data_IF_121645762688
#
_entry.id   IF_121645762688
#
_cell.length_a   1.000
_cell.length_b   1.000
_cell.length_c   1.000
_cell.angle_alpha   90.00
_cell.angle_beta   90.00
_cell.angle_gamma   90.00
#
_symmetry.space_group_name_H-M   'P 1'
#
loop_
_entity.id
_entity.type
_entity.pdbx_description
1 polymer ?
#
# COMPACT_ATOMS: atom_id res chain seq x y z
N UNK A 1 -0.27 -6.90 -5.13
CA UNK A 1 -0.24 -6.95 -7.14
C UNK A 1 -1.47 -7.93 -7.62
N UNK A 2 -1.13 -9.23 -7.40
CA UNK A 2 -1.63 -10.22 -7.32
C UNK A 2 -3.16 -10.06 -7.49
N UNK A 3 -3.69 -10.09 -5.88
CA UNK A 3 -5.35 -9.66 -5.95
C UNK A 3 -5.65 -8.51 -6.16
N UNK A 4 -4.86 -7.03 -6.99
CA UNK A 4 -5.45 -5.86 -7.94
C UNK A 4 -5.21 -6.62 -9.56
N UNK A 5 -4.65 -7.35 -9.65
CA UNK A 5 -4.72 -8.04 -11.43
C UNK A 5 -6.11 -8.85 -11.47
N UNK A 6 -6.22 -9.62 -10.46
CA UNK A 6 -7.69 -10.49 -10.55
C UNK A 6 -9.06 -9.76 -10.37
N UNK A 7 -8.88 -8.99 -9.48
CA UNK A 7 -9.69 -7.77 -9.26
C UNK A 7 -10.12 -6.86 -10.82
N UNK A 8 -8.88 -7.04 -11.23
CA UNK A 8 -9.00 -6.54 -12.73
C UNK A 8 -9.54 -7.11 -13.92
N UNK A 9 -9.71 -8.27 -13.90
CA UNK A 9 -10.08 -9.22 -14.89
C UNK A 9 -11.20 -9.51 -14.61
N UNK A 10 -11.83 -9.67 -13.30
CA UNK A 10 -12.91 -10.84 -12.93
C UNK A 10 -14.04 -9.79 -12.48
N UNK A 11 -15.09 -9.43 -13.11
CA UNK A 11 -16.43 -8.55 -12.43
C UNK A 11 -17.28 -9.57 -11.63
N UNK A 12 -17.02 -11.05 -11.46
CA UNK A 12 -18.14 -11.79 -10.81
C UNK A 12 -17.64 -11.26 -8.78
N UNK A 13 -18.80 -11.54 -8.31
CA UNK A 13 -18.60 -11.03 -6.73
C UNK A 13 -18.34 -11.70 -6.08
N UNK A 14 -17.79 -12.97 -6.56
CA UNK A 14 -16.87 -13.79 -5.62
C UNK A 14 -15.15 -13.90 -5.95
N UNK A 15 -14.63 -13.06 -7.34
CA UNK A 15 -13.47 -12.29 -7.58
C UNK A 15 -13.42 -11.49 -6.71
N UNK A 16 -14.64 -10.76 -6.39
CA UNK A 16 -13.90 -9.65 -5.41
C UNK A 16 -13.78 -9.82 -4.28
N UNK A 17 -14.61 -10.59 -3.85
CA UNK A 17 -14.27 -11.35 -2.52
C UNK A 17 -12.51 -11.78 -2.38
N UNK A 18 -12.07 -12.81 -2.95
CA UNK A 18 -11.18 -13.38 -2.99
C UNK A 18 -9.65 -12.52 -3.51
N UNK A 19 -10.11 -11.63 -4.46
CA UNK A 19 -8.82 -10.30 -4.83
C UNK A 19 -8.64 -9.50 -3.41
N UNK A 20 -9.87 -9.36 -2.68
CA UNK A 20 -10.36 -8.23 -1.64
C UNK A 20 -9.33 -9.14 -0.84
N UNK A 21 -9.70 -9.68 -0.08
CA UNK A 21 -8.89 -10.72 0.61
C UNK A 21 -7.37 -11.08 0.62
N UNK A 22 -7.24 -10.91 -0.41
CA UNK A 22 -5.44 -11.52 -0.90
C UNK A 22 -4.91 -10.33 -0.77
N UNK A 23 -5.36 -8.82 -1.36
CA UNK A 23 -5.12 -7.86 -0.99
C UNK A 23 -4.83 -7.05 0.71
N UNK A 24 -6.08 -7.55 1.28
CA UNK A 24 -5.72 -6.94 2.69
C UNK A 24 -4.81 -7.94 3.45
N UNK A 25 -4.63 -9.61 3.26
CA UNK A 25 -3.53 -10.19 4.02
C UNK A 25 -1.92 -9.59 3.37
N UNK A 26 -2.05 -9.46 2.19
CA UNK A 26 -0.76 -8.48 1.78
C UNK A 26 -0.51 -7.53 2.46
N UNK A 27 -1.58 -6.15 2.47
CA UNK A 27 -1.33 -4.79 3.04
C UNK A 27 -1.17 -5.11 4.75
N UNK A 28 -2.20 -5.78 5.81
CA UNK A 28 -1.34 -6.14 6.86
C UNK A 28 -0.18 -7.04 6.89
N UNK A 29 0.48 -7.58 6.39
CA UNK A 29 1.47 -8.68 6.52
C UNK A 29 2.88 -7.37 5.73
N UNK A 30 2.53 -6.76 4.85
CA UNK A 30 3.31 -6.11 4.86
C UNK A 30 3.88 -4.56 5.91
N UNK A 31 2.84 -3.75 6.20
CA UNK A 31 2.71 -2.87 7.14
C UNK A 31 3.24 -3.56 8.68
N UNK A 32 2.81 -5.18 9.23
CA UNK A 32 3.61 -5.69 10.02
C UNK A 32 4.70 -5.64 10.12
N UNK A 33 5.35 -6.39 9.31
CA UNK A 33 6.64 -6.90 9.45
C UNK A 33 7.74 -5.66 9.26
N UNK A 34 7.22 -4.31 8.45
CA UNK A 34 7.65 -2.72 8.35
C UNK A 34 7.53 -2.44 9.94
N UNK A 35 6.38 -2.69 10.20
CA UNK A 35 6.49 -1.52 11.36
C UNK A 35 7.16 -2.07 12.75
N UNK A 36 6.90 -3.62 12.75
CA UNK A 36 7.91 -4.20 13.82
C UNK A 36 9.64 -3.75 13.70
N UNK A 37 10.11 -4.23 12.51
CA UNK A 37 10.78 -3.60 12.36
C UNK A 37 11.85 -2.26 12.76
N UNK A 38 10.88 -1.55 12.07
CA UNK A 38 11.01 0.15 12.63
C UNK A 38 10.83 0.24 14.23
N UNK A 39 10.09 -0.12 14.61
CA UNK A 39 9.97 -0.73 16.27
C UNK A 39 11.46 -0.80 16.94
N UNK A 40 12.14 -2.37 16.55
CA UNK A 40 13.10 -2.40 17.25
C UNK A 40 14.44 -1.66 16.64
N UNK A 41 14.53 -0.82 15.53
CA UNK A 41 15.56 0.07 15.36
C UNK A 41 15.54 1.59 16.17
N UNK A 42 14.42 1.30 16.92
CA UNK A 42 13.71 2.49 17.74
C UNK A 42 14.02 2.48 18.73
N UNK A 43 15.39 3.52 19.26
CA UNK A 43 15.74 3.78 20.81
C UNK A 43 14.85 4.41 21.64
N UNK A 44 14.20 4.02 22.45
CA UNK A 44 13.38 4.04 23.74
C UNK A 44 13.28 5.82 23.68
N UNK A 45 14.07 6.05 24.16
CA UNK A 45 14.18 7.68 24.49
C UNK A 45 13.77 8.37 23.21
N UNK A 46 13.79 7.88 21.97
CA UNK A 46 13.02 8.90 20.50
C UNK A 46 11.63 8.09 20.72
N UNK A 47 11.41 6.87 20.82
CA UNK A 47 10.05 6.57 20.49
C UNK A 47 8.81 7.55 20.30
N UNK A 48 8.32 8.62 21.09
CA UNK A 48 7.42 9.60 20.33
C UNK A 48 8.26 10.09 19.07
N UNK A 49 9.22 10.79 19.34
CA UNK A 49 9.52 11.68 18.13
C UNK A 49 9.38 10.31 16.64
N UNK A 50 10.09 9.06 16.97
CA UNK A 50 9.87 8.93 15.54
C UNK A 50 8.92 7.87 15.18
N UNK A 51 8.05 7.60 16.41
CA UNK A 51 6.39 7.42 16.37
C UNK A 51 5.36 8.57 15.32
N UNK A 52 5.77 9.79 16.27
CA UNK A 52 5.31 11.05 15.02
C UNK A 52 5.73 11.06 13.85
N UNK A 53 7.02 11.12 13.23
CA UNK A 53 7.50 10.86 12.24
C UNK A 53 6.55 9.67 11.45
N UNK A 54 6.50 8.49 11.71
CA UNK A 54 5.75 7.47 10.77
C UNK A 54 4.46 7.66 11.00
N UNK A 55 3.80 8.35 11.55
CA UNK A 55 2.78 8.94 11.45
C UNK A 55 2.20 9.92 10.46
N UNK A 56 3.03 10.78 10.05
CA UNK A 56 2.70 11.68 9.12
C UNK A 56 2.84 11.22 7.54
N UNK A 57 4.27 9.72 7.45
CA UNK A 57 4.48 9.15 6.36
C UNK A 57 3.72 8.00 5.58
N UNK A 58 3.29 7.14 6.59
CA UNK A 58 2.42 6.26 6.49
C UNK A 58 1.00 5.89 7.04
N UNK A 59 0.61 7.86 6.89
CA UNK A 59 -0.88 7.71 7.06
C UNK A 59 -1.56 9.14 6.34
N UNK A 60 -0.69 10.47 6.79
CA UNK A 60 -1.32 11.99 6.32
C UNK A 60 -0.73 12.01 4.99
N UNK A 61 0.36 11.78 4.72
CA UNK A 61 1.01 11.60 3.36
C UNK A 61 0.06 10.57 2.83
N UNK A 62 0.04 9.72 2.78
CA UNK A 62 -0.85 8.50 2.02
C UNK A 62 -2.34 8.95 2.19
N UNK A 63 -3.24 9.24 2.91
CA UNK A 63 -4.52 9.81 3.16
C UNK A 63 -4.70 10.84 2.26
N UNK A 64 -3.92 11.77 2.01
CA UNK A 64 -4.05 13.25 0.95
C UNK A 64 -3.51 13.32 -0.59
N UNK A 65 -2.75 11.78 -0.49
CA UNK A 65 -2.27 11.99 -1.76
C UNK A 65 -3.23 10.82 -2.56
N UNK A 66 -3.84 9.59 -2.09
CA UNK A 66 -4.50 8.61 -1.95
C UNK A 66 -5.52 9.26 -2.52
N UNK A 67 -6.71 10.20 -1.81
CA UNK A 67 -7.68 10.97 -1.70
C UNK A 67 -7.78 11.65 -3.38
N UNK A 68 -6.35 12.28 -3.68
CA UNK A 68 -6.39 13.33 -4.54
C UNK A 68 -6.48 12.38 -6.06
N UNK A 69 -5.43 10.90 -5.77
CA UNK A 69 -5.08 10.24 -7.04
C UNK A 69 -6.65 9.19 -7.41
N UNK A 70 -7.38 9.05 -6.27
CA UNK A 70 -8.65 8.42 -6.69
C UNK A 70 -9.88 9.58 -7.31
N UNK A 71 -9.62 11.25 -7.39
CA UNK A 71 -10.18 11.48 -7.85
C UNK A 71 -10.15 12.15 -9.13
N UNK A 72 -8.78 11.71 -9.90
CA UNK A 72 -8.33 11.57 -10.78
C UNK A 72 -8.25 10.45 -11.79
N UNK A 73 -8.46 9.60 -10.98
CA UNK A 73 -8.43 8.11 -11.81
C UNK A 73 -10.02 7.59 -12.54
N UNK A 74 -10.65 8.09 -11.39
CA UNK A 74 -11.92 7.86 -11.75
C UNK A 74 -12.56 8.70 -12.60
N UNK A 75 -12.98 8.05 -14.07
CA UNK A 75 -13.46 8.68 -15.08
C UNK A 75 -15.11 8.70 -15.49
N UNK A 76 -15.14 7.31 -14.99
CA UNK A 76 -17.31 7.57 -15.25
C UNK A 76 -18.16 8.38 -14.54
N UNK A 77 -18.61 9.45 -15.20
CA UNK A 77 -19.59 9.92 -14.57
C UNK A 77 -20.65 9.52 -13.68
N UNK A 78 -21.19 10.07 -12.37
CA UNK A 78 -22.30 9.06 -11.81
C UNK A 78 -22.93 10.22 -11.11
N UNK A 79 -23.84 9.82 -10.09
CA UNK A 79 -24.37 10.98 -8.91
C UNK A 79 -23.97 10.55 -7.72
N UNK A 80 -23.82 10.79 -6.48
CA UNK A 80 -23.73 11.23 -5.48
C UNK A 80 -24.72 10.36 -4.53
N UNK A 81 -24.85 10.04 -3.10
CA UNK A 81 -26.23 9.53 -2.51
C UNK A 81 -26.96 11.22 -2.33
N UNK A 82 -26.62 12.19 -2.82
CA UNK A 82 -27.21 13.20 -2.91
C UNK A 82 -27.65 13.81 -4.19
N UNK A 83 -27.69 13.11 -5.42
CA UNK A 83 -27.55 13.68 -6.65
C UNK A 83 -26.73 14.57 -7.02
N UNK A 84 -25.30 15.25 -6.55
CA UNK A 84 -24.58 15.82 -7.44
C UNK A 84 -23.49 14.80 -8.21
N UNK A 85 -22.87 15.64 -9.18
CA UNK A 85 -22.34 15.00 -10.16
C UNK A 85 -20.97 14.32 -9.49
N UNK A 86 -20.54 13.51 -9.51
CA UNK A 86 -19.27 12.62 -8.54
C UNK A 86 -18.63 11.55 -9.81
N UNK A 87 -17.71 11.13 -9.32
CA UNK A 87 -17.14 10.14 -10.19
C UNK A 87 -17.46 9.09 -9.57
N UNK A 88 -17.46 7.85 -10.25
CA UNK A 88 -18.01 6.70 -9.55
C UNK A 88 -16.73 5.67 -9.71
N UNK A 89 -16.40 4.48 -9.02
CA UNK A 89 -15.61 3.75 -8.88
C UNK A 89 -15.65 2.94 -10.13
N UNK A 90 -14.12 2.68 -11.24
CA UNK A 90 -14.13 2.35 -12.46
C UNK A 90 -13.00 1.37 -11.89
N UNK A 91 -12.99 -0.20 -13.06
CA UNK A 91 -11.97 -1.04 -13.16
C UNK A 91 -10.31 -0.60 -13.09
N UNK A 92 -10.04 0.76 -13.86
CA UNK A 92 -8.92 1.60 -14.17
C UNK A 92 -8.57 1.96 -12.50
N UNK A 93 -9.04 1.23 -11.60
CA UNK A 93 -8.66 1.82 -9.86
C UNK A 93 -7.79 0.21 -9.43
N UNK A 94 -8.01 -0.85 -10.15
CA UNK A 94 -7.24 -1.77 -9.78
C UNK A 94 -5.98 -1.96 -10.64
N UNK A 95 -5.55 -1.42 -11.70
CA UNK A 95 -4.39 -1.08 -12.25
C UNK A 95 -3.78 -0.09 -11.80
N UNK A 96 -4.33 1.50 -10.78
CA UNK A 96 -3.69 2.09 -10.46
C UNK A 96 -3.43 1.26 -9.06
N UNK A 97 -4.06 0.69 -8.33
CA UNK A 97 -3.86 -0.21 -6.92
C UNK A 97 -2.26 -0.95 -7.60
N UNK A 98 -2.40 -1.85 -8.46
CA UNK A 98 -1.45 -2.36 -8.70
C UNK A 98 -0.01 -2.24 -9.05
N UNK A 99 -0.12 -0.81 -9.65
CA UNK A 99 0.86 -0.09 -9.78
C UNK A 99 1.61 0.78 -8.72
N UNK A 100 0.40 0.94 -7.79
CA UNK A 100 1.15 1.87 -6.40
C UNK A 100 2.38 0.61 -5.39
N UNK A 101 1.37 -0.44 -5.43
CA UNK A 101 1.90 -1.58 -5.28
C UNK A 101 3.06 -2.06 -5.46
N UNK A 102 3.59 -2.02 -6.98
CA UNK A 102 4.82 -2.49 -7.52
C UNK A 102 5.69 -1.37 -7.19
N UNK A 103 5.12 0.12 -6.75
CA UNK A 103 5.99 0.87 -6.83
C UNK A 103 6.76 1.17 -5.05
N UNK A 104 5.95 0.78 -4.30
CA UNK A 104 6.11 -0.01 -2.91
C UNK A 104 6.98 -0.63 -2.51
N UNK A 105 6.81 -1.92 -3.57
CA UNK A 105 7.92 -2.96 -3.43
C UNK A 105 9.26 -2.51 -4.30
N UNK A 106 9.24 -1.41 -4.84
CA UNK A 106 10.62 -1.27 -5.31
C UNK A 106 11.37 -0.62 -4.21
N UNK A 107 11.05 0.01 -3.40
CA UNK A 107 12.22 0.68 -1.98
C UNK A 107 12.00 -0.76 -0.81
N UNK A 108 11.08 -1.42 -0.93
CA UNK A 108 10.94 -2.46 0.04
C UNK A 108 11.71 -3.43 -0.27
N UNK A 109 11.91 -3.70 -1.62
CA UNK A 109 12.83 -5.31 -2.12
C UNK A 109 13.98 -4.86 -1.79
N UNK A 110 14.31 -3.55 -2.69
CA UNK A 110 15.72 -2.74 -2.31
C UNK A 110 16.24 -2.39 -0.90
N UNK A 111 14.77 -2.46 -0.08
CA UNK A 111 15.91 -2.78 1.65
C UNK A 111 16.36 -3.86 1.71
N UNK A 112 15.26 -5.38 1.57
CA UNK A 112 15.93 -6.41 1.61
C UNK A 112 16.98 -6.79 1.06
N UNK A 113 17.51 -6.54 -0.02
CA UNK A 113 18.50 -6.88 -0.68
C UNK A 113 19.86 -6.21 -0.25
N UNK A 114 19.61 -4.99 0.06
CA UNK A 114 21.12 -4.20 1.41
C UNK A 114 20.92 -4.82 2.56
N UNK A 115 20.43 -5.70 2.57
CA UNK A 115 20.48 -6.19 4.05
C UNK A 115 20.62 -7.32 3.94
N UNK A 116 20.18 -8.28 2.75
CA UNK A 116 21.26 -9.58 2.84
C UNK A 116 22.27 -9.42 1.95
N UNK A 117 22.69 -8.20 1.64
CA UNK A 117 23.96 -8.03 1.17
C UNK A 117 25.42 -7.67 2.18
N UNK A 118 24.78 -7.28 3.64
CA UNK A 118 25.08 -6.64 4.51
C UNK A 118 25.79 -8.01 5.75
N UNK A 119 24.44 -8.70 5.70
CA UNK A 119 24.33 -9.98 6.03
C UNK A 119 25.40 -10.99 5.27
N UNK A 120 25.31 -11.07 4.28
CA UNK A 120 26.60 -11.73 3.45
C UNK A 120 28.22 -11.02 3.51
N UNK A 121 28.07 -10.40 3.75
CA UNK A 121 29.44 -9.75 4.34
C UNK A 121 29.56 -9.29 6.11
N UNK A 122 28.81 -9.69 6.33
CA UNK A 122 29.25 -10.37 8.15
C UNK A 122 29.35 -11.63 8.22
N UNK A 123 29.41 -12.37 7.00
CA UNK A 123 30.80 -13.85 7.36
C UNK A 123 31.59 -13.38 7.16
N UNK A 124 32.35 -13.10 8.78
CA UNK A 124 33.97 -13.22 8.42
C UNK A 124 34.08 -14.95 7.81
N UNK A 125 34.62 -14.98 7.03
CA UNK A 125 36.05 -16.43 7.31
C UNK A 125 36.89 -16.81 8.49
#
# INVERSE_FOLDING_TARGET
AAGALILFFLDSSWALVLGGVILMVGYLLGTSVLGAELRDQTPEEKAGSLQGVRMVFAVLLPMIIGSNVSLLVFQQPGLDAYGEPTKIPDHWMFLVTAASCLLALAPASWLFLTRKRAEAQEKPQ
#
